data_IF_415595404618
#
_entry.id   IF_415595404618
#
_cell.length_a   1.000
_cell.length_b   1.000
_cell.length_c   1.000
_cell.angle_alpha   90.00
_cell.angle_beta   90.00
_cell.angle_gamma   90.00
#
_symmetry.space_group_name_H-M   'P 1'
#
loop_
_entity.id
_entity.type
_entity.pdbx_description
1 polymer ?
#
# COMPACT_ATOMS: atom_id res chain seq x y z
N UNK A 1 24.91 6.03 -3.12
CA UNK A 1 24.51 7.80 -3.56
C UNK A 1 23.52 7.62 -1.87
N UNK A 2 24.15 8.35 -1.13
CA UNK A 2 23.31 8.03 0.60
C UNK A 2 22.12 8.35 -0.06
N UNK A 3 21.31 7.62 0.71
CA UNK A 3 19.41 7.72 0.81
C UNK A 3 19.40 9.27 1.26
N UNK A 4 19.76 9.76 1.75
CA UNK A 4 18.76 11.17 2.48
C UNK A 4 19.61 12.28 1.68
N UNK A 5 20.53 12.12 0.77
CA UNK A 5 20.82 12.85 -0.19
C UNK A 5 19.65 12.66 -1.67
N UNK A 6 19.12 11.37 -1.92
CA UNK A 6 18.57 11.26 -2.59
C UNK A 6 17.14 11.70 -2.29
N UNK A 7 16.62 11.42 -1.54
CA UNK A 7 15.14 12.24 -0.81
C UNK A 7 15.55 13.40 -1.05
N UNK A 8 16.40 13.99 -0.58
CA UNK A 8 16.31 15.05 -0.20
C UNK A 8 16.58 16.11 -1.69
N UNK A 9 17.21 15.21 -2.94
CA UNK A 9 16.86 16.50 -4.04
C UNK A 9 15.80 15.68 -4.81
N UNK A 10 14.87 14.41 -4.20
CA UNK A 10 13.70 13.95 -4.50
C UNK A 10 12.58 15.02 -4.17
N UNK A 11 12.55 15.37 -2.85
CA UNK A 11 12.10 16.25 -2.29
C UNK A 11 11.79 17.76 -3.04
N UNK A 12 13.20 18.26 -3.28
CA UNK A 12 13.57 19.47 -3.79
C UNK A 12 12.83 18.95 -5.73
N UNK A 13 13.07 18.10 -5.75
CA UNK A 13 12.20 17.96 -7.43
C UNK A 13 10.77 17.71 -7.18
N UNK A 14 10.29 17.57 -6.16
CA UNK A 14 8.81 17.09 -5.78
C UNK A 14 7.92 18.80 -5.62
N UNK A 15 9.04 19.33 -4.61
CA UNK A 15 8.69 21.25 -4.62
C UNK A 15 8.69 22.17 -5.84
N UNK A 16 9.41 21.78 -7.34
CA UNK A 16 9.02 21.89 -7.90
C UNK A 16 7.68 21.72 -8.87
N UNK A 17 7.00 22.33 -9.28
CA UNK A 17 5.49 21.98 -9.65
C UNK A 17 5.35 21.34 -10.73
N UNK A 18 4.58 20.11 -10.27
CA UNK A 18 4.58 18.84 -10.97
C UNK A 18 3.24 19.23 -12.10
N UNK A 19 3.14 19.21 -13.16
CA UNK A 19 2.70 19.05 -14.48
C UNK A 19 2.33 18.05 -15.69
N UNK A 20 1.92 18.80 -16.40
CA UNK A 20 1.47 17.33 -17.98
C UNK A 20 3.14 17.43 -18.25
N UNK A 21 3.75 18.31 -18.66
CA UNK A 21 4.81 18.29 -19.30
C UNK A 21 5.87 17.25 -18.79
N UNK A 22 6.28 18.02 -17.04
CA UNK A 22 6.82 16.72 -16.51
C UNK A 22 6.30 15.25 -16.19
N UNK A 23 5.35 15.14 -16.33
CA UNK A 23 4.70 13.69 -16.24
C UNK A 23 5.31 13.32 -17.29
N UNK A 24 5.26 13.68 -18.28
CA UNK A 24 5.50 13.48 -19.78
C UNK A 24 6.86 13.30 -19.93
N UNK A 25 8.20 14.00 -19.66
CA UNK A 25 9.35 14.13 -19.71
C UNK A 25 9.80 13.25 -18.22
N UNK A 26 9.08 12.50 -17.45
CA UNK A 26 9.38 11.78 -16.23
C UNK A 26 9.73 10.50 -16.94
N UNK A 27 8.14 10.01 -17.84
CA UNK A 27 7.87 9.00 -18.48
C UNK A 27 8.54 8.45 -19.64
N UNK A 28 8.91 9.57 -20.43
CA UNK A 28 10.10 9.42 -21.50
C UNK A 28 11.72 9.10 -20.55
N UNK A 29 11.90 9.55 -19.54
CA UNK A 29 13.53 9.50 -18.81
C UNK A 29 13.27 8.60 -17.97
N UNK A 30 12.32 7.90 -17.52
CA UNK A 30 12.50 6.65 -16.28
C UNK A 30 11.10 5.43 -17.51
N UNK A 31 11.90 4.27 -17.69
CA UNK A 31 11.16 3.11 -18.82
C UNK A 31 10.33 2.62 -18.09
N UNK A 32 10.80 2.08 -16.48
CA UNK A 32 9.86 0.81 -15.89
C UNK A 32 9.89 1.07 -14.44
N UNK A 33 8.71 0.95 -13.78
CA UNK A 33 8.75 0.91 -12.03
C UNK A 33 8.52 -0.87 -11.80
N UNK A 34 9.24 -1.15 -11.10
CA UNK A 34 8.95 -2.64 -10.66
C UNK A 34 8.81 -3.01 -9.24
N UNK A 35 8.01 -3.84 -8.99
CA UNK A 35 7.85 -4.90 -7.60
C UNK A 35 8.32 -6.07 -7.71
N UNK A 36 9.54 -5.97 -7.17
CA UNK A 36 10.92 -6.82 -7.25
C UNK A 36 10.30 -8.07 -6.23
N UNK A 37 9.90 -7.95 -5.13
CA UNK A 37 9.85 -9.24 -4.46
C UNK A 37 9.12 -8.54 -2.53
N UNK A 38 8.58 -9.34 -2.16
CA UNK A 38 8.22 -8.83 -0.20
C UNK A 38 9.62 -9.65 -0.14
N UNK A 39 10.17 -9.33 1.59
CA UNK A 39 10.53 -10.50 2.89
C UNK A 39 9.48 -10.15 4.10
N UNK A 40 9.45 -10.97 5.12
CA UNK A 40 8.69 -11.28 5.99
C UNK A 40 9.57 -12.17 7.09
N UNK A 41 9.37 -11.43 8.41
CA UNK A 41 10.18 -12.25 9.44
C UNK A 41 9.10 -12.16 10.71
N UNK A 42 9.21 -12.89 11.81
CA UNK A 42 8.55 -12.77 13.06
C UNK A 42 9.70 -13.66 13.92
N UNK A 43 9.78 -12.32 14.70
CA UNK A 43 11.22 -12.69 15.43
C UNK A 43 10.88 -11.32 17.12
N UNK A 44 11.02 -12.06 17.67
CA UNK A 44 11.06 -11.31 19.21
C UNK A 44 9.31 -10.51 19.14
N UNK A 45 8.19 -11.86 18.84
CA UNK A 45 7.54 -11.06 18.95
C UNK A 45 6.74 -9.68 17.98
N UNK A 46 7.56 -9.95 17.06
CA UNK A 46 7.36 -8.30 16.03
C UNK A 46 6.98 -9.03 14.83
N UNK A 47 6.31 -9.07 13.99
CA UNK A 47 5.85 -9.37 12.65
C UNK A 47 6.29 -8.51 11.83
N UNK A 48 7.37 -8.61 10.95
CA UNK A 48 8.12 -7.26 10.16
C UNK A 48 7.94 -8.19 8.58
N UNK A 49 7.71 -6.79 7.89
CA UNK A 49 7.32 -6.87 6.34
C UNK A 49 8.21 -5.95 5.70
N UNK A 50 8.68 -6.30 4.85
CA UNK A 50 10.14 -5.37 3.87
C UNK A 50 8.98 -5.44 2.25
N UNK A 51 9.24 -4.50 1.23
CA UNK A 51 8.73 -4.70 0.10
C UNK A 51 10.19 -4.13 -0.70
N UNK A 52 10.23 -4.60 -1.82
CA UNK A 52 11.18 -4.37 -2.41
C UNK A 52 10.77 -3.20 -3.67
N UNK A 53 11.19 -2.38 -4.34
CA UNK A 53 10.71 -1.61 -5.28
C UNK A 53 11.62 -0.93 -6.04
N UNK A 54 11.74 -1.33 -7.53
CA UNK A 54 12.70 -0.11 -8.33
C UNK A 54 12.38 0.57 -9.22
N UNK A 55 12.68 1.50 -9.77
CA UNK A 55 12.78 2.82 -10.48
C UNK A 55 13.92 2.13 -11.48
N UNK A 56 13.50 1.93 -12.71
CA UNK A 56 15.27 1.23 -13.73
C UNK A 56 15.76 -0.26 -13.12
N UNK A 57 15.51 -0.14 -12.07
CA UNK A 57 17.05 -0.86 -11.27
C UNK A 57 17.80 0.04 -10.75
N UNK A 58 18.03 0.93 -11.54
CA UNK A 58 18.54 2.06 -10.58
C UNK A 58 18.31 2.53 -9.35
N UNK A 59 17.52 3.18 -8.90
CA UNK A 59 16.48 3.59 -7.72
C UNK A 59 15.94 2.28 -6.83
N UNK A 60 16.45 2.19 -5.86
CA UNK A 60 15.80 1.16 -4.77
C UNK A 60 14.81 1.87 -3.60
N UNK A 61 13.64 1.15 -3.62
CA UNK A 61 13.15 1.29 -2.48
C UNK A 61 12.70 0.61 -1.66
N UNK A 62 12.54 0.19 -0.15
CA UNK A 62 12.50 -0.60 0.57
C UNK A 62 11.36 -0.28 1.77
N UNK A 63 10.11 0.27 1.24
CA UNK A 63 9.14 0.45 2.56
C UNK A 63 8.85 -0.72 3.42
N UNK A 64 8.71 -0.62 4.73
CA UNK A 64 8.83 -1.74 5.63
C UNK A 64 7.31 -1.22 6.57
N UNK A 65 6.63 -2.26 7.37
CA UNK A 65 5.94 -2.04 8.61
C UNK A 65 5.78 -3.12 9.73
N UNK A 66 5.80 -2.84 10.83
CA UNK A 66 5.85 -3.89 11.95
C UNK A 66 4.41 -4.07 12.74
N UNK A 67 4.25 -5.36 12.98
CA UNK A 67 2.94 -5.29 13.81
C UNK A 67 3.62 -6.46 15.15
N UNK A 68 3.46 -5.48 16.18
CA UNK A 68 3.74 -6.20 17.56
C UNK A 68 2.64 -7.31 17.88
N UNK A 69 3.63 -8.65 18.00
CA UNK A 69 2.68 -9.42 18.26
C UNK A 69 2.24 -9.72 19.92
N UNK A 70 0.92 -8.71 19.82
CA UNK A 70 0.27 -8.73 21.18
C UNK A 70 -0.39 -10.31 21.04
N UNK A 71 -1.27 -10.68 22.18
CA UNK A 71 -1.50 -12.13 22.24
C UNK A 71 -3.00 -12.20 21.24
N UNK A 72 -2.97 -11.60 20.19
CA UNK A 72 -4.34 -11.34 19.63
C UNK A 72 -4.44 -13.10 18.67
N UNK A 73 -3.21 -13.21 18.48
CA UNK A 73 -3.02 -14.02 16.96
C UNK A 73 -2.10 -15.05 17.22
N UNK A 74 -2.34 -16.63 17.18
CA UNK A 74 -1.25 -17.45 16.65
C UNK A 74 -0.89 -17.57 14.84
N UNK A 75 0.60 -17.10 15.22
CA UNK A 75 0.90 -16.81 14.23
C UNK A 75 1.29 -18.18 13.56
N UNK A 76 1.90 -19.44 14.34
CA UNK A 76 2.37 -20.85 13.74
C UNK A 76 0.49 -21.59 13.09
N UNK A 77 -0.14 -20.62 13.42
CA UNK A 77 -1.51 -21.20 12.44
C UNK A 77 -1.70 -20.69 11.29
N UNK A 78 -0.85 -19.78 10.36
CA UNK A 78 -1.11 -19.25 9.58
C UNK A 78 -0.62 -19.81 8.30
N UNK A 79 -1.79 -19.89 7.49
CA UNK A 79 -1.52 -20.91 6.20
C UNK A 79 -0.48 -19.97 5.54
N UNK A 80 0.46 -20.48 4.94
CA UNK A 80 1.87 -19.47 4.32
C UNK A 80 0.96 -18.83 2.87
N UNK A 81 0.28 -19.46 2.01
CA UNK A 81 -0.66 -19.24 0.98
C UNK A 81 -1.38 -18.18 0.99
N UNK A 82 -2.31 -18.27 2.39
CA UNK A 82 -3.04 -17.01 3.21
C UNK A 82 -2.07 -15.35 3.31
N UNK A 83 -0.81 -15.83 3.78
CA UNK A 83 -0.03 -14.49 4.51
C UNK A 83 0.52 -14.00 3.06
N UNK A 84 0.71 -14.88 1.74
CA UNK A 84 1.70 -14.45 0.82
C UNK A 84 0.89 -13.83 0.15
N UNK A 85 -0.49 -14.45 0.14
CA UNK A 85 -1.55 -13.73 -0.99
C UNK A 85 -1.74 -11.90 -0.63
N UNK A 86 -2.06 -11.88 0.64
CA UNK A 86 -2.32 -10.78 1.82
C UNK A 86 -1.01 -9.87 1.42
N UNK A 87 0.58 -10.26 1.78
CA UNK A 87 1.67 -9.76 1.91
C UNK A 87 1.63 -8.84 0.29
N UNK A 88 0.91 -10.03 -0.89
CA UNK A 88 1.38 -9.59 -2.10
C UNK A 88 0.14 -8.58 -2.38
N UNK A 89 -0.66 -8.84 -1.84
CA UNK A 89 -1.93 -7.73 -2.31
C UNK A 89 -1.73 -6.01 -1.67
N UNK A 90 -1.11 -6.44 -0.11
CA UNK A 90 -0.42 -4.99 0.17
C UNK A 90 0.55 -4.23 -0.57
N UNK A 91 1.70 -4.85 -0.92
CA UNK A 91 2.68 -4.41 -1.80
C UNK A 91 2.31 -4.06 -3.06
N UNK A 92 1.35 -4.59 -3.76
CA UNK A 92 0.17 -4.12 -5.06
C UNK A 92 -0.22 -2.25 -4.30
N UNK A 93 -0.44 -2.50 -3.23
CA UNK A 93 -0.79 -1.23 -2.90
C UNK A 93 -0.40 0.05 -2.31
N UNK A 94 0.89 -0.67 -1.87
CA UNK A 94 2.10 0.38 -1.52
C UNK A 94 2.76 0.77 -2.38
N UNK A 95 3.25 -0.10 -3.73
CA UNK A 95 3.76 0.03 -5.28
C UNK A 95 3.40 1.54 -5.73
N UNK A 96 2.10 2.14 -5.63
CA UNK A 96 1.73 3.44 -6.19
C UNK A 96 2.13 4.29 -5.50
N UNK A 97 1.78 4.45 -4.33
CA UNK A 97 2.78 5.72 -3.94
C UNK A 97 4.89 5.99 -3.92
N UNK A 98 5.27 4.86 -4.54
CA UNK A 98 6.10 5.35 -4.66
C UNK A 98 6.39 5.40 -6.62
N UNK A 99 5.64 4.74 -7.16
CA UNK A 99 5.03 4.61 -8.92
C UNK A 99 4.89 6.30 -8.97
N UNK A 100 4.38 7.39 -8.37
CA UNK A 100 3.94 8.66 -8.47
C UNK A 100 5.50 9.75 -8.59
N UNK A 101 6.66 8.58 -8.44
CA UNK A 101 7.84 9.54 -8.32
C UNK A 101 8.80 9.93 -10.16
N UNK A 102 8.16 9.33 -10.73
CA UNK A 102 8.60 9.04 -12.29
C UNK A 102 7.34 8.75 -13.00
N UNK A 103 6.28 7.84 -12.29
CA UNK A 103 5.02 7.85 -13.19
C UNK A 103 5.29 7.14 -14.85
N UNK A 104 6.36 5.71 -14.37
CA UNK A 104 6.39 5.15 -16.13
C UNK A 104 5.39 4.76 -16.51
N UNK A 105 5.64 4.15 -18.02
CA UNK A 105 4.40 3.21 -18.13
C UNK A 105 4.33 1.73 -18.14
N UNK A 106 5.74 1.07 -18.12
CA UNK A 106 5.67 0.22 -17.72
C UNK A 106 5.99 -0.01 -16.05
N UNK A 107 4.97 -1.40 -15.68
CA UNK A 107 5.00 -1.65 -14.07
C UNK A 107 5.09 -2.94 -14.43
N UNK A 108 6.47 -3.61 -13.97
CA UNK A 108 6.55 -4.94 -14.03
C UNK A 108 6.32 -5.75 -12.36
N UNK A 109 5.48 -6.79 -12.14
CA UNK A 109 5.20 -7.43 -10.98
C UNK A 109 5.88 -8.87 -10.91
N UNK A 110 6.91 -8.73 -10.35
CA UNK A 110 7.86 -10.22 -10.68
C UNK A 110 7.35 -11.31 -9.23
N UNK A 111 6.88 -10.95 -8.12
CA UNK A 111 6.32 -11.60 -6.95
C UNK A 111 5.25 -12.80 -7.83
N UNK A 112 4.24 -12.46 -8.54
CA UNK A 112 2.93 -13.43 -8.57
C UNK A 112 2.55 -13.36 -10.21
N UNK A 113 2.06 -13.74 -11.32
CA UNK A 113 1.16 -13.71 -12.33
C UNK A 113 -0.07 -13.40 -11.78
N UNK A 114 -0.98 -11.80 -12.99
CA UNK A 114 -1.54 -11.69 -12.62
C UNK A 114 -2.86 -11.90 -13.82
N UNK A 115 -4.09 -12.35 -13.83
CA UNK A 115 -4.99 -12.83 -14.76
C UNK A 115 -5.50 -11.58 -15.48
N UNK A 116 -6.01 -11.58 -16.63
CA UNK A 116 -6.28 -10.01 -17.52
C UNK A 116 -7.59 -9.20 -16.29
N UNK A 117 -8.37 -10.13 -15.92
CA UNK A 117 -8.94 -9.44 -15.01
C UNK A 117 -8.69 -8.82 -13.63
N UNK A 118 -7.81 -9.46 -13.08
CA UNK A 118 -6.91 -8.80 -12.43
C UNK A 118 -5.99 -7.39 -12.67
N UNK A 119 -5.44 -7.59 -13.58
CA UNK A 119 -4.57 -6.51 -14.48
C UNK A 119 -5.79 -5.30 -14.73
N UNK A 120 -6.42 -5.49 -14.76
CA UNK A 120 -7.64 -4.61 -15.37
C UNK A 120 -8.37 -3.88 -14.14
N UNK A 121 -8.61 -4.84 -13.05
CA UNK A 121 -8.91 -4.26 -11.65
C UNK A 121 -7.59 -3.61 -11.06
N UNK A 122 -6.82 -3.94 -10.94
CA UNK A 122 -5.36 -3.24 -10.63
C UNK A 122 -5.28 -2.15 -11.11
N UNK A 123 -5.46 -2.00 -12.29
CA UNK A 123 -5.23 -0.44 -13.49
C UNK A 123 -6.23 0.90 -12.78
N UNK A 124 -7.96 0.18 -13.01
CA UNK A 124 -8.95 0.76 -12.35
C UNK A 124 -9.02 1.40 -11.21
N UNK A 125 -8.38 0.70 -10.12
CA UNK A 125 -7.83 1.15 -8.76
C UNK A 125 -7.19 2.23 -8.65
N UNK A 126 -5.66 2.07 -9.34
CA UNK A 126 -4.86 3.04 -9.05
C UNK A 126 -5.44 3.88 -9.96
N UNK A 127 -5.96 4.21 -10.97
CA UNK A 127 -6.52 5.21 -11.90
C UNK A 127 -7.26 5.91 -10.85
N UNK A 128 -8.44 5.30 -10.40
CA UNK A 128 -9.26 5.97 -9.41
C UNK A 128 -8.80 6.72 -8.21
N UNK A 129 -7.31 5.82 -7.82
CA UNK A 129 -7.00 6.16 -6.28
C UNK A 129 -6.13 7.83 -6.53
N UNK A 130 -5.37 7.84 -7.95
CA UNK A 130 -4.55 8.50 -8.15
C UNK A 130 -5.59 9.85 -8.81
N UNK A 131 -6.89 9.86 -8.88
CA UNK A 131 -7.65 11.51 -9.13
C UNK A 131 -7.22 12.24 -8.74
N UNK A 132 -6.97 12.31 -7.20
CA UNK A 132 -6.34 13.65 -6.41
C UNK A 132 -5.02 14.00 -7.30
N UNK A 133 -4.03 13.16 -7.32
CA UNK A 133 -3.15 13.16 -7.74
C UNK A 133 -2.90 14.13 -9.25
N UNK A 134 -3.66 13.35 -10.24
CA UNK A 134 -3.81 13.91 -11.62
C UNK A 134 -4.72 15.39 -11.75
N UNK A 135 -5.79 15.72 -10.70
CA UNK A 135 -6.19 16.72 -10.77
C UNK A 135 -5.64 17.74 -10.06
N UNK A 136 -4.81 17.80 -9.37
CA UNK A 136 -4.46 18.56 -8.44
C UNK A 136 -2.46 19.31 -9.50
N UNK A 137 -2.25 17.95 -10.16
CA UNK A 137 -0.92 18.48 -11.31
C UNK A 137 -1.55 18.68 -12.55
N UNK A 138 -2.64 18.51 -12.82
CA UNK A 138 -3.04 19.26 -14.13
C UNK A 138 -2.82 18.02 -15.22
N UNK A 139 -2.63 16.67 -14.71
CA UNK A 139 -2.45 15.69 -16.08
C UNK A 139 -3.58 14.87 -16.66
N UNK A 140 -3.91 14.84 -17.69
CA UNK A 140 -5.01 14.25 -18.00
C UNK A 140 -4.54 12.97 -19.03
N UNK A 141 -4.95 12.02 -18.27
CA UNK A 141 -4.71 10.12 -18.58
C UNK A 141 -6.10 9.70 -18.49
N UNK A 142 -5.69 8.46 -18.87
CA UNK A 142 -7.28 7.97 -18.91
C UNK A 142 -6.90 6.56 -18.68
N UNK A 143 -7.86 5.52 -18.03
CA UNK A 143 -7.60 4.15 -17.35
C UNK A 143 -7.09 3.08 -18.36
N UNK A 144 -6.82 3.39 -19.97
CA UNK A 144 -6.15 2.09 -20.17
C UNK A 144 -4.94 2.58 -20.79
N UNK A 145 -4.71 3.46 -20.75
CA UNK A 145 -3.09 3.82 -21.29
C UNK A 145 -1.84 4.72 -20.67
N UNK A 146 -2.63 4.72 -19.11
CA UNK A 146 -1.58 5.67 -17.93
C UNK A 146 -0.82 4.36 -17.43
N UNK A 147 -0.89 3.39 -17.82
CA UNK A 147 -0.28 2.01 -16.87
C UNK A 147 -0.16 0.73 -17.32
N UNK A 148 0.66 0.45 -17.65
CA UNK A 148 0.76 -1.34 -18.33
C UNK A 148 1.47 -2.01 -17.96
N UNK A 149 0.44 -3.04 -16.53
CA UNK A 149 1.09 -3.91 -15.59
C UNK A 149 1.75 -5.17 -16.27
N UNK A 150 2.67 -5.65 -16.30
CA UNK A 150 3.44 -6.76 -16.99
C UNK A 150 4.45 -7.61 -15.97
N UNK A 151 3.16 -9.02 -15.67
CA UNK A 151 3.94 -9.86 -15.05
C UNK A 151 5.26 -10.94 -15.37
N UNK A 152 6.29 -10.98 -14.79
CA UNK A 152 7.68 -11.75 -14.39
C UNK A 152 7.39 -12.84 -14.25
N UNK A 153 6.68 -13.67 -12.85
CA UNK A 153 6.30 -14.65 -12.63
C UNK A 153 5.71 -15.64 -13.26
N UNK A 154 4.95 -16.58 -13.45
CA UNK A 154 4.52 -17.92 -13.78
C UNK A 154 3.65 -18.40 -12.63
N UNK A 155 4.31 -17.84 -11.34
CA UNK A 155 3.28 -18.84 -10.24
C UNK A 155 1.91 -17.78 -9.85
N UNK A 156 1.09 -18.29 -10.12
CA UNK A 156 -0.23 -17.82 -9.83
C UNK A 156 -0.64 -17.68 -8.19
N UNK A 157 -0.67 -16.51 -7.74
CA UNK A 157 -1.56 -16.70 -6.38
C UNK A 157 -2.37 -17.27 -6.40
N UNK A 158 -2.73 -18.30 -5.51
CA UNK A 158 -3.74 -19.14 -4.94
C UNK A 158 -5.01 -18.54 -4.45
N UNK A 159 -6.10 -18.63 -5.00
CA UNK A 159 -7.66 -18.41 -4.36
C UNK A 159 -7.34 -19.02 -3.23
N UNK A 160 -7.25 -18.15 -1.54
CA UNK A 160 -7.55 -18.50 -0.45
C UNK A 160 -8.82 -18.63 0.43
N UNK A 161 -9.40 -19.18 0.72
CA UNK A 161 -10.80 -19.66 1.45
C UNK A 161 -10.48 -19.21 2.88
N UNK A 162 -10.38 -17.68 3.62
CA UNK A 162 -10.53 -17.46 5.03
C UNK A 162 -12.09 -17.54 5.59
N UNK A 163 -11.77 -18.17 6.76
CA UNK A 163 -13.15 -17.93 8.05
C UNK A 163 -12.40 -17.20 8.48
N UNK A 164 -13.51 -16.11 8.42
CA UNK A 164 -13.36 -14.66 9.50
C UNK A 164 -14.49 -14.72 10.46
N UNK A 165 -13.93 -13.96 11.26
CA UNK A 165 -14.51 -13.82 12.74
C UNK A 165 -15.75 -12.66 12.45
N UNK A 166 -16.90 -12.95 12.78
CA UNK A 166 -17.94 -11.66 12.50
C UNK A 166 -17.88 -10.20 13.53
N UNK A 167 -16.43 -9.56 12.80
CA UNK A 167 -16.37 -8.69 13.99
C UNK A 167 -15.69 -7.39 12.49
N UNK A 168 -16.33 -6.22 13.09
CA UNK A 168 -15.83 -5.11 12.07
C UNK A 168 -14.85 -4.12 12.54
N UNK A 169 -13.69 -4.49 12.03
CA UNK A 169 -12.53 -3.62 11.75
C UNK A 169 -12.86 -2.36 11.47
N UNK A 170 -12.66 -1.55 12.32
CA UNK A 170 -12.69 0.27 12.43
C UNK A 170 -11.32 0.93 12.44
N UNK A 171 -10.94 1.32 11.05
CA UNK A 171 -9.81 2.22 11.12
C UNK A 171 -9.81 3.96 11.90
N UNK A 172 -8.76 4.15 12.71
CA UNK A 172 -9.52 5.54 13.49
C UNK A 172 -8.05 6.06 13.44
N UNK A 173 -8.73 7.34 12.52
CA UNK A 173 -7.62 8.39 12.01
C UNK A 173 -7.63 9.56 13.27
N UNK A 174 -8.18 9.42 14.24
CA UNK A 174 -8.24 10.66 15.19
C UNK A 174 -9.46 11.82 14.91
N UNK A 175 -10.44 11.92 13.53
CA UNK A 175 -11.36 13.07 13.08
C UNK A 175 -12.37 12.48 13.64
N UNK A 176 -13.73 13.61 13.25
CA UNK A 176 -15.03 13.04 13.97
C UNK A 176 -15.39 12.19 13.16
N UNK A 177 -14.77 12.06 11.82
CA UNK A 177 -15.76 10.85 11.08
C UNK A 177 -15.41 9.26 11.78
N UNK A 178 -14.28 9.22 11.99
CA UNK A 178 -13.89 8.34 13.09
C UNK A 178 -14.85 8.17 14.26
N UNK A 179 -14.80 9.19 14.87
CA UNK A 179 -15.72 9.08 16.56
C UNK A 179 -17.17 8.58 16.35
N UNK A 180 -17.85 9.35 14.62
CA UNK A 180 -19.06 9.00 14.85
C UNK A 180 -18.90 7.53 13.85
N UNK A 181 -18.45 7.00 13.91
CA UNK A 181 -18.24 5.48 13.13
C UNK A 181 -18.04 4.12 14.43
N UNK A 182 -16.97 4.44 15.15
CA UNK A 182 -17.61 3.98 16.26
C UNK A 182 -18.54 4.34 17.23
N UNK A 183 -18.74 5.41 17.63
CA UNK A 183 -20.41 5.80 18.50
C UNK A 183 -21.64 4.61 17.44
N UNK A 184 -21.91 5.24 16.41
CA UNK A 184 -22.19 4.16 15.88
C UNK A 184 -22.35 2.80 16.04
N UNK A 185 -21.40 2.20 15.68
CA UNK A 185 -21.38 0.90 15.80
C UNK A 185 -21.34 0.13 17.15
N UNK A 186 -20.41 0.52 18.25
CA UNK A 186 -19.72 -0.05 19.19
C UNK A 186 -20.88 -0.74 20.31
N UNK A 187 -22.36 -0.08 20.27
CA UNK A 187 -23.29 -0.78 20.64
C UNK A 187 -24.04 -1.66 20.04
N UNK A 188 -23.99 -1.63 18.76
CA UNK A 188 -24.83 -2.79 17.54
C UNK A 188 -23.70 -3.63 17.11
N UNK A 189 -22.99 -3.99 17.25
CA UNK A 189 -21.52 -5.13 16.69
C UNK A 189 -20.54 -5.09 17.50
N UNK A 190 -19.90 -6.42 17.54
CA UNK A 190 -18.33 -6.36 17.51
C UNK A 190 -17.70 -5.47 16.42
N UNK A 191 -16.78 -4.73 17.35
CA UNK A 191 -15.86 -3.63 16.76
C UNK A 191 -14.71 -3.83 17.23
N UNK A 192 -13.75 -4.04 16.26
CA UNK A 192 -11.79 -3.60 16.63
C UNK A 192 -11.27 -2.22 15.97
N UNK A 193 -11.34 -1.37 16.94
CA UNK A 193 -10.26 -0.14 16.17
C UNK A 193 -9.31 -0.86 16.09
N UNK A 194 -9.08 0.06 14.73
CA UNK A 194 -7.60 -0.03 14.41
C UNK A 194 -7.17 1.31 14.10
N UNK A 195 -5.43 1.26 14.83
CA UNK A 195 -4.57 2.45 15.01
C UNK A 195 -3.40 2.18 13.71
N UNK A 196 -3.49 3.20 12.81
CA UNK A 196 -1.62 2.72 12.28
C UNK A 196 -1.12 3.76 12.94
N UNK A 197 0.33 3.71 13.70
CA UNK A 197 1.23 4.23 14.30
C UNK A 197 0.48 5.28 15.28
N UNK A 198 -0.23 4.93 16.49
CA UNK A 198 -1.26 5.16 17.24
C UNK A 198 -0.49 6.90 17.75
N UNK A 199 -1.11 7.80 17.86
CA UNK A 199 -0.55 9.26 18.80
C UNK A 199 -1.79 10.15 19.27
N UNK A 200 -1.51 10.94 19.99
CA UNK A 200 -2.13 11.89 20.39
C UNK A 200 -3.57 11.85 19.94
N UNK A 201 -4.66 12.29 19.77
CA UNK A 201 -6.15 12.23 19.31
C UNK A 201 -6.77 10.95 18.72
N UNK A 202 -5.56 9.74 18.00
CA UNK A 202 -6.24 8.73 17.71
C UNK A 202 -6.32 7.31 18.99
N UNK A 203 -5.46 7.87 20.33
CA UNK A 203 -5.61 6.92 21.27
C UNK A 203 -6.01 7.33 21.93
N UNK A 204 -6.54 9.00 22.26
CA UNK A 204 -7.66 9.70 23.22
C UNK A 204 -9.17 9.12 22.72
N UNK A 205 -9.00 9.06 21.40
CA UNK A 205 -10.61 8.62 20.68
C UNK A 205 -10.98 7.53 20.62
N UNK A 206 -10.10 6.32 21.33
CA UNK A 206 -10.28 5.07 20.98
C UNK A 206 -10.12 4.79 23.11
N UNK A 207 -9.75 5.43 23.56
CA UNK A 207 -9.80 5.64 24.93
C UNK A 207 -11.20 5.66 25.91
N UNK A 208 -11.57 7.13 25.37
CA UNK A 208 -12.92 7.77 25.67
C UNK A 208 -14.29 6.91 25.46
N UNK A 209 -14.05 6.15 23.70
CA UNK A 209 -14.76 4.91 23.55
C UNK A 209 -15.09 4.33 24.19
N UNK A 210 -14.23 3.40 25.34
CA UNK A 210 -14.19 2.81 26.21
C UNK A 210 -13.58 1.08 25.64
N UNK A 211 -12.48 1.67 24.57
CA UNK A 211 -11.86 0.23 24.16
C UNK A 211 -10.29 0.43 24.85
N UNK A 212 -9.79 -1.02 25.20
CA UNK A 212 -8.26 -0.67 26.18
C UNK A 212 -7.19 -0.71 24.61
N UNK A 213 -6.26 -0.08 24.43
CA UNK A 213 -5.41 -0.20 23.52
C UNK A 213 -4.12 -1.67 24.17
#
# INVERSE_FOLDING_TARGET
MNFTKFVNQFLDVMATYYDQNKYNSLREEYEFFRFQRYDYTLENDVFSVKFYFSLDDKYFFTPSFEIPQRNFYNWSNVNKNQLDTILFNIGMIELISYWKLACPKKVYISPFNLDFNQILWWKKLYFNGLGEFFYLNGIKENVNDFMDIICESDVVCEKVDVSLKETTLVPIGGGKDSVVTVESLKNKMPIIPLIINPRGATKECVEVAGFSM
#
